data_IF_009467560605
#
_entry.id   IF_009467560605
#
_cell.length_a   1.000
_cell.length_b   1.000
_cell.length_c   1.000
_cell.angle_alpha   90.00
_cell.angle_beta   90.00
_cell.angle_gamma   90.00
#
_symmetry.space_group_name_H-M   'P 1'
#
loop_
_entity.id
_entity.type
_entity.pdbx_description
1 polymer ?
#
# COMPACT_ATOMS: atom_id res chain seq x y z
N UNK A 1 -71.00 38.57 -39.74
CA UNK A 1 -70.60 39.13 -38.74
C UNK A 1 -69.96 38.13 -37.88
N UNK A 2 -68.44 37.58 -37.60
CA UNK A 2 -68.65 36.71 -36.80
C UNK A 2 -68.36 37.23 -35.46
N UNK A 3 -69.61 35.91 -34.42
CA UNK A 3 -69.60 37.13 -32.90
C UNK A 3 -67.79 36.41 -32.22
N UNK A 4 -67.45 37.25 -31.55
CA UNK A 4 -66.29 37.25 -30.97
C UNK A 4 -66.35 36.39 -29.64
N UNK A 5 -68.03 36.77 -29.34
CA UNK A 5 -67.78 36.37 -27.59
C UNK A 5 -68.60 34.66 -27.85
N UNK A 6 -68.23 34.05 -28.76
CA UNK A 6 -68.74 32.61 -28.97
C UNK A 6 -67.77 31.57 -28.32
N UNK A 7 -67.45 30.73 -27.24
CA UNK A 7 -66.69 29.88 -26.31
C UNK A 7 -65.84 29.14 -27.91
N UNK A 8 -66.86 28.77 -28.91
CA UNK A 8 -66.17 27.78 -29.93
C UNK A 8 -64.69 28.71 -30.86
N UNK A 9 -64.88 30.07 -30.74
CA UNK A 9 -64.33 30.82 -31.84
C UNK A 9 -63.00 31.04 -30.94
N UNK A 10 -63.16 31.68 -29.62
CA UNK A 10 -61.91 31.69 -28.45
C UNK A 10 -61.43 30.60 -28.82
N UNK A 11 -61.77 29.32 -28.37
CA UNK A 11 -61.29 28.00 -28.05
C UNK A 11 -59.72 27.50 -29.45
N UNK A 12 -61.06 27.71 -30.82
CA UNK A 12 -60.25 27.25 -32.14
C UNK A 12 -58.98 28.91 -32.33
N UNK A 13 -59.35 29.77 -31.83
CA UNK A 13 -58.20 30.79 -31.72
C UNK A 13 -56.97 30.71 -30.99
N UNK A 14 -57.42 30.00 -30.04
CA UNK A 14 -56.35 29.78 -28.95
C UNK A 14 -55.25 28.42 -29.80
N UNK A 15 -56.17 27.58 -29.77
CA UNK A 15 -55.81 26.11 -30.72
C UNK A 15 -54.49 26.57 -31.97
N UNK A 16 -55.05 27.64 -32.95
CA UNK A 16 -54.40 28.29 -33.88
C UNK A 16 -53.30 28.86 -32.96
N UNK A 17 -53.17 29.47 -32.10
CA UNK A 17 -51.93 30.34 -31.80
C UNK A 17 -51.06 28.75 -31.11
N UNK A 18 -51.80 28.21 -30.38
CA UNK A 18 -50.53 27.24 -29.97
C UNK A 18 -50.13 26.39 -30.83
N UNK A 19 -50.73 25.86 -32.34
CA UNK A 19 -50.28 25.42 -33.04
C UNK A 19 -49.53 25.97 -33.78
N UNK A 20 -49.56 27.43 -34.18
CA UNK A 20 -48.32 28.50 -34.73
C UNK A 20 -47.07 28.75 -33.39
N UNK A 21 -47.45 28.88 -32.71
CA UNK A 21 -46.28 29.12 -31.37
C UNK A 21 -45.09 27.44 -31.11
N UNK A 22 -45.91 26.75 -31.64
CA UNK A 22 -45.35 24.78 -31.81
C UNK A 22 -44.61 24.93 -32.70
N UNK A 23 -44.95 25.38 -33.61
CA UNK A 23 -44.29 25.32 -35.42
C UNK A 23 -43.13 26.24 -35.39
N UNK A 24 -43.28 27.51 -34.54
CA UNK A 24 -42.52 28.51 -34.53
C UNK A 24 -41.05 27.91 -33.55
N UNK A 25 -41.21 26.92 -32.67
CA UNK A 25 -40.61 26.46 -31.72
C UNK A 25 -40.08 25.82 -32.76
N UNK A 26 -40.69 24.66 -33.20
CA UNK A 26 -39.88 23.13 -33.88
C UNK A 26 -39.00 23.81 -34.94
N UNK A 27 -39.09 24.82 -35.83
CA UNK A 27 -38.90 25.38 -37.07
C UNK A 27 -37.43 26.17 -36.75
N UNK A 28 -37.39 26.73 -35.41
CA UNK A 28 -36.05 27.55 -34.80
C UNK A 28 -35.24 26.07 -34.31
N UNK A 29 -35.65 25.44 -33.95
CA UNK A 29 -34.94 23.81 -33.36
C UNK A 29 -34.17 23.19 -34.29
N UNK A 30 -35.17 22.97 -35.80
CA UNK A 30 -34.38 22.52 -36.80
C UNK A 30 -33.73 23.23 -37.49
N UNK A 31 -33.51 24.61 -37.67
CA UNK A 31 -32.76 25.50 -37.99
C UNK A 31 -31.29 25.24 -36.95
N UNK A 32 -30.95 25.08 -36.07
CA UNK A 32 -30.06 25.07 -35.04
C UNK A 32 -29.24 23.62 -35.15
N UNK A 33 -30.06 22.44 -36.02
CA UNK A 33 -29.54 20.88 -35.88
C UNK A 33 -29.02 21.33 -37.25
N UNK A 34 -29.95 22.06 -38.72
CA UNK A 34 -29.10 21.69 -39.82
C UNK A 34 -27.54 23.54 -40.18
N UNK A 35 -27.55 24.19 -39.05
CA UNK A 35 -26.43 24.86 -38.87
C UNK A 35 -25.42 24.28 -37.83
N UNK A 36 -25.58 23.51 -37.41
CA UNK A 36 -24.56 22.68 -36.96
C UNK A 36 -23.56 22.45 -37.42
N UNK A 37 -22.15 22.62 -37.41
CA UNK A 37 -21.29 22.65 -37.53
C UNK A 37 -20.47 21.45 -37.26
N UNK A 38 -20.39 19.87 -38.16
CA UNK A 38 -20.08 18.66 -37.33
C UNK A 38 -18.51 18.59 -36.81
N UNK A 39 -18.02 19.67 -37.50
CA UNK A 39 -16.67 20.27 -37.20
C UNK A 39 -15.61 20.58 -36.23
N UNK A 40 -16.96 21.65 -35.83
CA UNK A 40 -16.60 22.76 -34.63
C UNK A 40 -17.07 21.95 -33.61
N UNK A 41 -18.25 21.11 -33.46
CA UNK A 41 -18.55 19.93 -32.62
C UNK A 41 -17.85 18.79 -32.00
N UNK A 42 -16.99 18.40 -32.78
CA UNK A 42 -15.95 17.66 -32.94
C UNK A 42 -14.57 18.39 -32.65
N UNK A 43 -13.85 19.45 -32.57
CA UNK A 43 -12.92 20.49 -31.97
C UNK A 43 -13.51 20.85 -30.47
N UNK A 44 -14.69 20.94 -30.42
CA UNK A 44 -15.05 21.36 -29.06
C UNK A 44 -14.58 20.23 -28.04
N UNK A 45 -15.44 18.63 -28.47
CA UNK A 45 -15.08 17.90 -28.12
C UNK A 45 -13.51 16.76 -27.89
N UNK A 46 -13.12 17.54 -28.71
CA UNK A 46 -10.97 17.21 -28.96
C UNK A 46 -11.15 18.56 -27.69
N UNK A 47 -11.28 19.58 -27.43
CA UNK A 47 -10.73 20.56 -26.40
C UNK A 47 -11.42 19.80 -25.20
N UNK A 48 -12.65 19.97 -24.72
CA UNK A 48 -13.22 19.23 -23.37
C UNK A 48 -12.54 17.92 -22.94
N UNK A 49 -12.04 16.90 -24.10
CA UNK A 49 -10.89 16.07 -23.28
C UNK A 49 -9.99 15.69 -23.11
N UNK A 50 -9.21 17.02 -23.75
CA UNK A 50 -7.54 17.71 -23.36
C UNK A 50 -8.01 18.47 -22.31
N UNK A 51 -8.84 19.03 -21.85
CA UNK A 51 -9.05 19.76 -20.80
C UNK A 51 -9.22 18.58 -19.67
N UNK A 52 -10.45 17.94 -19.83
CA UNK A 52 -9.98 16.75 -18.62
C UNK A 52 -8.97 15.92 -18.74
N UNK A 53 -8.17 15.86 -19.14
CA UNK A 53 -6.79 14.87 -19.25
C UNK A 53 -5.72 16.27 -18.38
N UNK A 54 -5.97 16.95 -18.99
CA UNK A 54 -4.97 18.14 -17.60
C UNK A 54 -5.16 18.09 -16.26
N UNK A 55 -6.52 18.19 -15.91
CA UNK A 55 -7.35 18.83 -15.02
C UNK A 55 -7.11 16.87 -14.36
N UNK A 56 -6.76 15.88 -14.93
CA UNK A 56 -6.47 14.93 -14.31
C UNK A 56 -5.40 14.80 -14.12
N UNK A 57 -4.50 15.25 -14.91
CA UNK A 57 -2.89 15.50 -14.42
C UNK A 57 -2.68 16.17 -13.08
N UNK A 58 -3.37 17.19 -13.40
CA UNK A 58 -3.15 18.30 -11.72
C UNK A 58 -3.86 17.62 -10.58
N UNK A 59 -4.81 17.07 -10.67
CA UNK A 59 -5.43 16.33 -9.26
C UNK A 59 -4.18 15.03 -8.94
N UNK A 60 -3.40 14.63 -10.33
CA UNK A 60 -2.49 13.15 -10.07
C UNK A 60 -1.23 13.86 -9.40
N UNK A 61 -0.75 15.35 -9.68
CA UNK A 61 0.52 16.01 -8.94
C UNK A 61 -0.14 16.27 -7.81
N UNK A 62 -0.91 16.95 -7.34
CA UNK A 62 -1.60 17.17 -6.08
C UNK A 62 -1.41 15.63 -5.18
N UNK A 63 -1.96 14.63 -5.88
CA UNK A 63 -1.98 13.91 -4.50
C UNK A 63 -0.52 13.19 -4.72
N UNK A 64 0.19 13.31 -5.24
CA UNK A 64 2.04 12.96 -5.60
C UNK A 64 2.31 13.69 -4.56
N UNK A 65 2.05 14.79 -4.07
CA UNK A 65 2.54 16.08 -3.46
C UNK A 65 2.21 15.60 -2.06
N UNK A 66 0.67 15.37 -1.67
CA UNK A 66 0.27 14.99 -0.80
C UNK A 66 0.98 13.72 -0.08
N UNK A 67 1.00 12.64 -0.91
CA UNK A 67 1.74 11.45 -0.82
C UNK A 67 2.64 11.51 -0.22
N UNK A 68 4.02 12.25 -0.84
CA UNK A 68 5.41 12.71 -0.35
C UNK A 68 5.19 13.26 0.94
N UNK A 69 4.42 13.89 1.18
CA UNK A 69 4.10 14.67 2.21
C UNK A 69 4.01 13.82 3.44
N UNK A 70 2.73 12.71 3.31
CA UNK A 70 2.58 11.79 4.08
C UNK A 70 3.46 10.43 4.67
N UNK A 71 3.77 10.23 3.62
CA UNK A 71 5.21 9.43 3.56
C UNK A 71 6.29 10.17 4.67
N UNK A 72 7.06 11.51 4.63
CA UNK A 72 7.69 12.33 5.19
C UNK A 72 7.55 12.07 6.39
N UNK A 73 6.12 12.59 6.85
CA UNK A 73 5.50 12.38 8.27
C UNK A 73 5.51 11.25 8.85
N UNK A 74 5.05 10.06 8.34
CA UNK A 74 5.29 8.52 8.75
C UNK A 74 6.55 8.04 9.01
N UNK A 75 7.85 8.57 8.06
CA UNK A 75 9.18 8.74 8.13
C UNK A 75 9.81 8.81 9.58
N UNK A 76 9.62 10.30 9.71
CA UNK A 76 9.76 10.83 10.48
C UNK A 76 9.70 10.77 11.81
N UNK A 77 8.05 10.21 12.23
CA UNK A 77 7.45 9.09 13.39
C UNK A 77 8.29 8.38 13.67
N UNK A 78 8.60 7.36 12.26
CA UNK A 78 9.67 6.12 12.51
C UNK A 78 10.86 6.42 13.24
N UNK A 79 11.82 7.36 12.74
CA UNK A 79 12.88 7.44 13.17
C UNK A 79 12.61 8.29 14.47
N UNK A 80 11.77 9.33 14.83
CA UNK A 80 11.41 9.25 16.24
C UNK A 80 11.47 7.91 17.66
N UNK A 81 10.77 7.27 16.73
CA UNK A 81 10.57 6.03 17.59
C UNK A 81 12.16 5.02 17.59
N UNK A 82 12.51 4.92 16.61
CA UNK A 82 13.59 4.68 16.98
C UNK A 82 14.89 5.19 17.42
N UNK A 83 15.30 6.76 17.71
CA UNK A 83 15.79 7.59 18.45
C UNK A 83 15.85 7.18 19.82
N UNK A 84 14.37 7.03 20.15
CA UNK A 84 13.69 6.76 21.48
C UNK A 84 14.19 5.65 22.27
N UNK A 85 14.30 4.37 20.70
CA UNK A 85 14.56 3.21 21.33
C UNK A 85 16.16 2.62 21.67
N UNK A 86 17.02 3.88 20.91
CA UNK A 86 18.61 3.97 20.86
C UNK A 86 18.68 4.60 22.24
N UNK A 87 18.21 5.51 22.89
CA UNK A 87 18.36 5.82 23.79
C UNK A 87 17.87 5.27 24.63
N UNK A 88 16.89 4.68 24.80
CA UNK A 88 16.66 3.56 25.74
C UNK A 88 17.38 2.40 25.91
N UNK A 89 17.65 1.85 24.86
CA UNK A 89 18.94 0.73 24.86
C UNK A 89 20.42 1.80 25.23
N UNK A 90 20.78 2.59 24.74
CA UNK A 90 21.79 3.40 25.81
C UNK A 90 21.66 3.66 27.24
N UNK A 91 20.26 3.60 28.17
CA UNK A 91 20.58 3.95 29.18
C UNK A 91 20.54 2.41 29.98
N UNK A 92 20.00 1.49 29.21
CA UNK A 92 20.16 0.26 29.91
C UNK A 92 21.43 -0.49 29.90
N UNK A 93 22.35 -0.04 28.69
CA UNK A 93 23.83 -1.10 28.28
C UNK A 93 24.56 0.11 29.50
N UNK A 94 24.23 1.00 29.80
CA UNK A 94 24.67 2.31 30.91
C UNK A 94 24.65 1.33 32.28
N UNK A 95 23.34 1.31 32.53
CA UNK A 95 22.66 0.33 33.87
C UNK A 95 23.69 -0.89 33.69
N UNK A 96 23.54 -1.34 33.13
CA UNK A 96 24.20 -2.84 32.83
C UNK A 96 25.79 -2.68 33.23
N UNK A 97 26.55 -1.82 32.65
CA UNK A 97 27.72 -1.42 33.12
C UNK A 97 27.97 -1.05 34.26
N UNK A 98 27.49 -0.30 35.01
CA UNK A 98 27.33 -0.02 36.01
C UNK A 98 26.79 -0.79 37.21
N UNK A 99 26.01 -1.59 36.75
CA UNK A 99 26.05 -3.17 37.76
C UNK A 99 27.36 -4.15 37.71
N UNK A 100 27.59 -4.15 36.53
CA UNK A 100 29.09 -5.22 36.41
C UNK A 100 30.18 -4.20 37.07
N UNK A 101 30.57 -3.28 37.02
CA UNK A 101 31.87 -2.04 37.54
C UNK A 101 31.39 -2.69 39.14
N UNK A 102 29.96 -2.55 39.25
CA UNK A 102 30.00 -2.37 41.07
C UNK A 102 29.90 -4.04 41.12
N UNK A 103 29.62 -5.03 40.68
CA UNK A 103 30.18 -6.56 41.30
C UNK A 103 31.84 -6.70 41.33
N UNK A 104 31.96 -6.38 39.99
CA UNK A 104 33.64 -6.42 40.07
C UNK A 104 34.58 -5.73 41.14
N UNK A 105 34.12 -4.51 41.24
CA UNK A 105 34.50 -3.82 42.74
C UNK A 105 34.20 -4.58 44.27
N UNK A 106 32.89 -5.52 44.31
CA UNK A 106 32.99 -6.25 45.56
C UNK A 106 33.64 -7.58 45.22
N UNK A 107 33.75 -7.71 44.09
CA UNK A 107 35.02 -8.99 43.91
C UNK A 107 36.06 -8.83 44.32
N UNK A 108 36.82 -7.95 45.15
CA UNK A 108 38.26 -7.46 45.44
C UNK A 108 39.01 -8.38 46.31
N UNK A 109 38.77 -9.71 45.89
CA UNK A 109 39.94 -10.87 46.62
C UNK A 109 40.83 -11.43 45.06
N UNK A 110 42.16 -11.04 45.07
CA UNK A 110 42.96 -11.28 44.13
C UNK A 110 43.00 -12.82 44.07
N UNK A 111 42.03 -13.21 43.22
CA UNK A 111 41.95 -14.94 42.67
C UNK A 111 42.70 -14.75 41.54
N UNK A 112 43.97 -15.18 40.81
CA UNK A 112 44.51 -15.33 39.92
C UNK A 112 43.54 -16.38 39.40
N UNK A 113 42.67 -16.12 38.81
CA UNK A 113 41.66 -17.19 38.01
C UNK A 113 41.53 -16.90 36.97
N UNK A 114 42.16 -17.15 35.67
CA UNK A 114 42.03 -17.18 34.22
C UNK A 114 40.27 -17.08 34.23
N UNK A 115 40.00 -15.83 33.39
CA UNK A 115 38.33 -15.44 33.87
C UNK A 115 37.33 -16.67 32.77
N UNK A 116 36.59 -16.74 33.10
CA UNK A 116 35.55 -17.50 32.47
C UNK A 116 35.54 -17.61 30.76
N UNK A 117 36.42 -18.53 29.94
CA UNK A 117 36.27 -18.42 28.53
C UNK A 117 34.51 -18.18 28.33
N UNK A 118 34.57 -17.21 27.31
CA UNK A 118 33.46 -16.75 26.84
C UNK A 118 33.30 -17.56 25.68
N UNK A 119 34.01 -18.80 25.41
CA UNK A 119 34.12 -19.91 24.43
C UNK A 119 33.03 -20.86 25.10
N UNK A 120 32.41 -21.17 26.09
CA UNK A 120 31.54 -22.49 26.48
C UNK A 120 29.98 -22.06 25.95
N UNK A 121 29.42 -21.06 25.83
CA UNK A 121 28.50 -21.17 25.58
C UNK A 121 27.67 -21.00 23.98
N UNK A 122 29.25 -21.00 22.96
CA UNK A 122 28.47 -21.53 21.51
C UNK A 122 28.34 -22.36 21.18
N UNK A 123 28.90 -23.71 21.60
CA UNK A 123 28.56 -25.08 21.74
C UNK A 123 27.11 -25.50 22.50
N UNK A 124 26.12 -26.27 21.57
CA UNK A 124 25.30 -27.00 22.13
C UNK A 124 24.28 -26.31 22.48
N UNK A 125 23.53 -25.22 22.07
CA UNK A 125 21.91 -25.00 21.67
C UNK A 125 21.46 -25.46 20.59
N UNK A 126 21.69 -26.67 20.34
CA UNK A 126 20.67 -27.64 19.42
C UNK A 126 19.17 -27.01 19.60
N UNK A 127 18.72 -25.86 19.49
CA UNK A 127 17.54 -25.45 19.43
C UNK A 127 17.25 -25.80 17.79
N UNK A 128 16.43 -27.04 17.75
CA UNK A 128 15.59 -27.53 17.04
C UNK A 128 15.10 -26.49 16.28
N UNK A 129 15.22 -26.27 14.80
CA UNK A 129 14.31 -24.90 14.03
C UNK A 129 13.26 -24.73 14.75
N UNK A 130 12.56 -23.70 15.41
CA UNK A 130 11.76 -23.02 15.64
C UNK A 130 10.58 -23.71 14.60
N UNK A 131 9.42 -23.86 14.67
CA UNK A 131 8.34 -24.40 14.40
C UNK A 131 8.13 -23.17 13.38
N UNK A 132 8.16 -22.23 13.87
CA UNK A 132 7.80 -20.74 12.62
C UNK A 132 9.47 -20.61 11.98
N UNK A 133 10.05 -20.86 11.84
CA UNK A 133 11.48 -21.14 11.33
C UNK A 133 11.78 -22.25 10.33
N UNK A 134 11.25 -23.37 10.54
CA UNK A 134 11.08 -24.42 9.49
C UNK A 134 9.84 -24.12 8.56
N UNK A 135 9.06 -23.30 8.83
CA UNK A 135 7.63 -23.10 8.07
C UNK A 135 8.43 -21.86 6.99
N UNK A 136 9.46 -20.74 7.35
CA UNK A 136 10.38 -19.63 6.67
C UNK A 136 10.89 -20.63 5.55
N UNK A 137 11.53 -21.61 6.11
CA UNK A 137 12.53 -21.85 5.45
C UNK A 137 11.88 -22.87 4.52
N UNK A 138 10.87 -23.82 4.24
CA UNK A 138 10.03 -24.14 3.21
C UNK A 138 9.54 -23.15 2.24
N UNK A 139 8.57 -21.83 2.96
CA UNK A 139 8.23 -20.99 2.35
C UNK A 139 9.47 -20.47 1.07
N UNK A 140 11.11 -20.15 1.36
CA UNK A 140 11.93 -19.75 0.40
C UNK A 140 11.96 -20.57 -0.23
N UNK A 141 12.14 -22.26 0.27
CA UNK A 141 12.57 -23.33 -0.88
C UNK A 141 11.35 -22.44 -1.93
N UNK A 142 10.30 -23.00 -1.58
CA UNK A 142 8.58 -22.81 -2.44
C UNK A 142 9.09 -21.46 -3.61
N UNK A 143 9.66 -20.27 -3.13
CA UNK A 143 10.35 -19.21 -3.59
C UNK A 143 10.85 -19.48 -4.35
N UNK A 144 11.66 -20.25 -4.80
CA UNK A 144 13.26 -19.95 -5.38
C UNK A 144 14.29 -20.21 -4.91
N UNK A 145 14.98 -20.19 -3.94
CA UNK A 145 15.91 -19.76 -2.75
C UNK A 145 16.51 -20.74 -2.81
N UNK A 146 17.79 -20.90 -3.15
CA UNK A 146 18.94 -22.33 -2.68
C UNK A 146 19.28 -22.40 -1.31
N UNK A 147 19.64 -23.75 -1.74
CA UNK A 147 19.49 -24.22 0.09
C UNK A 147 20.79 -23.87 0.51
N UNK A 148 21.34 -22.92 -0.35
CA UNK A 148 23.26 -22.03 0.07
C UNK A 148 22.47 -21.17 1.05
N UNK A 149 21.36 -20.30 0.11
CA UNK A 149 21.08 -18.51 0.16
C UNK A 149 19.98 -18.89 1.53
N UNK A 150 19.51 -20.20 1.35
CA UNK A 150 18.39 -19.97 3.10
C UNK A 150 19.40 -20.24 4.48
N UNK A 151 20.69 -21.13 4.18
CA UNK A 151 21.43 -21.58 4.84
C UNK A 151 22.13 -20.68 5.55
N UNK A 152 22.58 -19.22 4.73
CA UNK A 152 23.20 -18.00 4.80
C UNK A 152 22.06 -16.75 6.01
N UNK A 153 21.02 -16.80 5.49
CA UNK A 153 19.83 -16.45 6.20
C UNK A 153 19.36 -17.05 7.69
N UNK A 154 19.43 -18.13 8.06
CA UNK A 154 19.33 -19.06 9.31
C UNK A 154 20.23 -19.17 9.96
N UNK A 155 22.03 -19.32 9.50
CA UNK A 155 23.15 -19.98 10.12
C UNK A 155 22.85 -21.18 10.41
N UNK A 156 22.00 -21.93 9.59
CA UNK A 156 21.55 -23.12 10.19
C UNK A 156 22.78 -24.15 9.16
N UNK A 157 23.34 -25.02 9.21
CA UNK A 157 23.95 -26.12 7.82
C UNK A 157 23.16 -26.40 6.98
N UNK A 158 23.76 -26.76 5.96
CA UNK A 158 22.91 -27.21 4.36
C UNK A 158 22.57 -28.07 4.62
N UNK A 159 23.34 -29.00 5.37
CA UNK A 159 22.88 -30.81 6.00
C UNK A 159 21.40 -30.31 6.58
N UNK A 160 21.24 -29.27 7.70
CA UNK A 160 19.94 -29.34 8.21
C UNK A 160 18.80 -28.97 7.70
N UNK A 161 19.24 -27.93 6.84
CA UNK A 161 18.05 -27.73 5.91
C UNK A 161 17.95 -28.59 4.90
N UNK A 162 18.61 -29.47 4.35
CA UNK A 162 18.08 -30.31 3.53
C UNK A 162 17.44 -31.49 4.36
N UNK A 163 17.85 -31.86 5.38
CA UNK A 163 16.87 -32.13 6.71
C UNK A 163 15.22 -32.22 6.81
N UNK A 164 15.18 -30.60 6.60
CA UNK A 164 13.72 -29.84 7.47
C UNK A 164 13.02 -30.07 5.54
N UNK A 165 13.47 -29.95 4.59
CA UNK A 165 12.74 -30.05 3.65
C UNK A 165 12.57 -31.63 3.29
N UNK A 166 13.29 -32.18 3.58
CA UNK A 166 12.80 -33.29 3.18
C UNK A 166 11.82 -34.12 4.22
N UNK A 167 11.94 -33.66 5.32
CA UNK A 167 11.10 -33.95 6.61
C UNK A 167 9.41 -33.79 6.12
N UNK A 168 9.24 -32.31 5.81
CA UNK A 168 8.22 -31.29 5.20
C UNK A 168 7.93 -32.42 4.45
N UNK A 169 8.65 -32.39 3.02
CA UNK A 169 7.80 -33.07 1.71
C UNK A 169 7.27 -34.59 1.91
N UNK A 170 7.81 -35.55 2.86
CA UNK A 170 7.29 -36.88 3.61
C UNK A 170 6.21 -36.36 4.09
N UNK A 171 6.00 -35.49 5.20
CA UNK A 171 4.75 -35.31 5.49
C UNK A 171 3.50 -34.82 4.72
N UNK A 172 3.84 -34.00 3.84
CA UNK A 172 3.05 -33.27 2.71
C UNK A 172 2.65 -34.43 1.99
N UNK A 173 3.60 -35.41 2.01
CA UNK A 173 3.12 -37.08 1.03
C UNK A 173 2.05 -37.83 1.70
N UNK A 174 1.91 -37.64 3.06
CA UNK A 174 1.03 -38.61 3.87
C UNK A 174 -0.23 -38.44 4.31
N UNK A 175 -0.30 -37.14 3.77
CA UNK A 175 -1.66 -35.86 3.83
C UNK A 175 -2.51 -36.09 2.67
N UNK A 176 -2.20 -36.61 1.55
CA UNK A 176 -2.67 -36.46 0.23
C UNK A 176 -3.53 -38.23 -0.20
N UNK A 177 -2.70 -38.94 0.91
CA UNK A 177 -2.93 -40.61 0.42
C UNK A 177 -4.44 -40.44 1.24
#
# INVERSE_FOLDING_TARGET
>A
MFNLSDPNVILTGILLIAIAWSLKKNFRMQKRVRDRDPLQEAKHEIARTEQKQVNRLNQLEVKLFDYGREVEARSDDRLRVLDELLQDADREINRLRQQLALTQQNSSEPTNQPGPDISMYESSRKISASLEQRSMIVFLSQAGFSVQEISNCFQHSVSEIETILTEENEQHNTDVA
#
